data_IF_219025774520
#
_entry.id   IF_219025774520
#
_cell.length_a   1.000
_cell.length_b   1.000
_cell.length_c   1.000
_cell.angle_alpha   90.00
_cell.angle_beta   90.00
_cell.angle_gamma   90.00
#
_symmetry.space_group_name_H-M   'P 1'
#
loop_
_entity.id
_entity.type
_entity.pdbx_description
1 polymer ?
#
# COMPACT_ATOMS: atom_id res chain seq x y z
N UNK A 1 12.57 -0.16 -23.34
CA UNK A 1 13.16 0.49 -22.63
C UNK A 1 13.37 2.01 -23.07
N UNK A 2 13.38 2.89 -22.32
CA UNK A 2 13.06 4.65 -22.21
C UNK A 2 11.61 4.92 -22.54
N UNK A 3 10.67 4.25 -22.30
CA UNK A 3 9.04 4.53 -22.59
C UNK A 3 9.06 4.89 -21.11
N UNK A 4 8.55 5.99 -21.36
CA UNK A 4 7.39 6.68 -19.98
C UNK A 4 6.11 5.88 -19.54
N UNK A 5 6.05 5.64 -17.96
CA UNK A 5 4.97 4.53 -17.52
C UNK A 5 4.46 5.63 -16.43
N UNK A 6 3.19 5.81 -16.27
CA UNK A 6 2.53 6.41 -15.19
C UNK A 6 1.76 5.10 -14.19
N UNK A 7 2.09 5.03 -13.34
CA UNK A 7 2.19 3.89 -11.93
C UNK A 7 0.12 4.14 -11.60
N UNK A 8 -0.53 3.46 -11.42
CA UNK A 8 -1.77 3.37 -11.09
C UNK A 8 -2.30 3.79 -9.96
N UNK A 9 -1.29 3.50 -9.21
CA UNK A 9 -1.30 3.21 -7.75
C UNK A 9 -0.96 4.48 -7.17
N UNK A 10 0.66 4.72 -7.76
CA UNK A 10 1.32 6.11 -6.64
C UNK A 10 1.48 7.20 -8.17
N UNK A 11 0.65 7.21 -9.09
CA UNK A 11 0.84 8.01 -9.82
C UNK A 11 1.96 9.22 -10.05
N UNK A 12 3.17 8.15 -10.17
CA UNK A 12 4.44 8.87 -10.55
C UNK A 12 4.58 8.16 -11.85
N UNK A 13 5.14 9.23 -12.51
CA UNK A 13 6.34 8.80 -13.80
C UNK A 13 7.26 7.70 -13.16
N UNK A 14 7.58 6.88 -14.27
CA UNK A 14 8.74 5.86 -14.24
C UNK A 14 9.34 5.51 -15.88
N UNK A 15 10.56 5.41 -15.56
CA UNK A 15 11.36 5.36 -17.08
C UNK A 15 11.83 3.99 -16.84
N UNK A 16 10.95 2.98 -17.92
CA UNK A 16 11.17 1.66 -17.88
C UNK A 16 13.02 1.77 -17.94
N UNK A 17 13.41 1.65 -17.19
CA UNK A 17 15.04 1.51 -17.63
C UNK A 17 15.40 -0.44 -17.77
N UNK A 18 14.89 -1.09 -16.75
CA UNK A 18 15.02 -2.57 -16.34
C UNK A 18 13.77 -3.14 -16.43
N UNK A 19 13.73 -4.17 -17.22
CA UNK A 19 12.32 -4.87 -17.63
C UNK A 19 11.28 -5.41 -16.16
N UNK A 20 11.64 -5.33 -15.03
CA UNK A 20 10.88 -5.26 -13.65
C UNK A 20 10.74 -3.78 -13.32
N UNK A 21 10.87 -2.43 -13.97
CA UNK A 21 10.56 -1.33 -13.57
C UNK A 21 9.33 -1.24 -13.34
N UNK A 22 7.91 -2.07 -14.18
CA UNK A 22 6.89 -2.23 -14.87
C UNK A 22 6.11 -3.82 -14.66
N UNK A 23 5.59 -4.20 -13.60
CA UNK A 23 4.93 -5.58 -13.92
C UNK A 23 3.47 -5.34 -13.82
N UNK A 24 3.08 -6.79 -14.20
CA UNK A 24 1.69 -7.27 -14.45
C UNK A 24 1.22 -7.40 -12.82
N UNK A 25 0.90 -7.23 -12.05
CA UNK A 25 -0.06 -7.03 -10.92
C UNK A 25 -1.28 -8.21 -10.61
N UNK A 26 -1.04 -9.29 -10.26
CA UNK A 26 -2.11 -10.37 -10.54
C UNK A 26 -2.95 -10.84 -9.30
N UNK A 27 -3.87 -11.06 -8.80
CA UNK A 27 -4.55 -11.55 -7.40
C UNK A 27 -3.79 -12.87 -6.86
N UNK A 28 -3.41 -13.14 -6.06
CA UNK A 28 -2.55 -14.52 -5.45
C UNK A 28 -3.77 -15.52 -5.23
N UNK A 29 -5.07 -14.93 -5.17
CA UNK A 29 -6.38 -15.93 -4.88
C UNK A 29 -6.52 -16.77 -5.81
N UNK A 30 -7.09 -15.92 -7.30
CA UNK A 30 -7.37 -16.67 -8.49
C UNK A 30 -6.66 -16.47 -9.99
N UNK A 31 -5.36 -15.63 -9.69
CA UNK A 31 -4.54 -15.60 -10.64
C UNK A 31 -5.14 -14.25 -11.68
N UNK A 32 -6.14 -14.05 -11.24
CA UNK A 32 -6.76 -12.59 -11.60
C UNK A 32 -6.02 -11.17 -12.13
N UNK A 33 -5.74 -10.77 -13.33
CA UNK A 33 -5.13 -9.88 -13.68
C UNK A 33 -5.62 -8.39 -13.36
N UNK A 34 -4.82 -7.80 -12.17
CA UNK A 34 -5.21 -6.42 -11.69
C UNK A 34 -4.85 -5.23 -12.45
N UNK A 35 -3.71 -5.18 -13.25
CA UNK A 35 -3.16 -4.34 -14.34
C UNK A 35 -1.74 -3.90 -13.86
N UNK A 36 -0.93 -2.93 -15.10
CA UNK A 36 0.18 -2.61 -14.96
C UNK A 36 0.55 -2.12 -13.78
N UNK A 37 1.21 -1.83 -13.26
CA UNK A 37 2.08 -0.81 -11.48
C UNK A 37 3.46 -0.77 -11.53
N UNK A 38 4.08 -0.31 -11.25
CA UNK A 38 5.00 0.00 -10.90
C UNK A 38 5.88 -0.91 -9.72
N UNK A 39 7.31 -1.46 -9.94
CA UNK A 39 7.78 -2.40 -9.12
C UNK A 39 8.00 -2.20 -7.46
N UNK A 40 7.71 -0.79 -7.19
CA UNK A 40 7.73 -0.16 -6.07
C UNK A 40 6.46 -0.64 -5.61
N UNK A 41 5.50 -0.43 -5.85
CA UNK A 41 3.74 -0.51 -5.53
C UNK A 41 3.76 -1.65 -5.48
N UNK A 42 3.77 -3.00 -6.92
CA UNK A 42 3.78 -4.12 -6.55
C UNK A 42 4.26 -4.92 -5.09
N UNK A 43 5.86 -4.73 -4.99
CA UNK A 43 6.26 -4.97 -3.68
C UNK A 43 5.94 -4.62 -2.73
N UNK A 44 5.35 -3.16 -2.29
CA UNK A 44 4.55 -2.73 -1.27
C UNK A 44 2.76 -3.30 -1.02
N UNK A 45 2.45 -4.03 -1.99
CA UNK A 45 1.66 -4.24 -1.61
C UNK A 45 1.51 -5.98 -1.20
N UNK A 46 2.60 -6.71 -1.90
CA UNK A 46 2.46 -8.38 -1.66
C UNK A 46 3.36 -7.48 -0.16
N UNK A 47 3.98 -6.66 0.63
CA UNK A 47 4.44 -6.88 2.22
C UNK A 47 2.98 -6.49 3.03
N UNK A 48 2.16 -6.32 2.30
CA UNK A 48 0.75 -6.01 2.94
C UNK A 48 0.10 -7.60 2.71
N UNK A 49 0.59 -8.68 2.05
CA UNK A 49 0.32 -10.01 1.89
C UNK A 49 -1.10 -9.87 0.89
N UNK A 50 -1.21 -9.08 0.14
CA UNK A 50 -2.03 -8.68 -1.15
C UNK A 50 -3.60 -8.42 -0.18
N UNK A 51 -3.48 -8.09 0.87
CA UNK A 51 -4.86 -8.22 2.11
C UNK A 51 -5.09 -6.62 2.41
N UNK A 52 -6.63 -6.06 1.78
CA UNK A 52 -6.96 -4.63 1.84
C UNK A 52 -7.00 -4.24 3.35
N UNK A 53 -7.67 -5.69 4.32
CA UNK A 53 -7.75 -5.05 5.82
C UNK A 53 -6.19 -4.36 6.33
N UNK A 54 -5.37 -5.27 6.04
CA UNK A 54 -3.80 -4.95 6.23
C UNK A 54 -3.29 -3.83 5.69
N UNK A 55 -3.35 -3.07 4.12
CA UNK A 55 -3.51 -2.08 3.98
C UNK A 55 -4.29 -0.75 4.59
N UNK A 56 -5.57 -1.41 5.01
CA UNK A 56 -6.38 -0.21 5.91
C UNK A 56 -5.84 0.17 6.86
N UNK A 57 -5.11 -0.95 8.09
CA UNK A 57 -5.03 -0.48 9.02
C UNK A 57 -3.42 -0.03 8.95
N UNK A 58 -2.25 0.48 8.07
CA UNK A 58 -1.50 0.48 7.54
C UNK A 58 -1.95 2.04 6.95
N UNK A 59 -2.82 2.22 6.30
CA UNK A 59 -3.71 3.71 6.10
C UNK A 59 -3.83 4.76 7.18
N UNK A 60 -4.73 3.95 8.34
CA UNK A 60 -4.94 4.12 9.95
C UNK A 60 -4.22 4.57 10.75
N UNK A 61 -3.31 3.92 10.77
CA UNK A 61 -2.01 3.70 11.12
C UNK A 61 -0.71 4.84 10.86
N UNK A 62 -0.65 5.76 9.92
CA UNK A 62 0.04 6.55 8.84
C UNK A 62 -0.95 8.06 10.02
N UNK A 63 -2.07 7.76 9.24
CA UNK A 63 -3.51 8.78 9.73
C UNK A 63 -3.26 9.32 10.88
N UNK A 64 -3.34 8.38 12.07
CA UNK A 64 -3.18 8.50 13.30
C UNK A 64 -2.27 9.36 14.24
N UNK A 65 -1.56 10.31 13.29
CA UNK A 65 -0.28 10.83 13.84
C UNK A 65 -0.27 10.71 15.07
N UNK A 66 0.61 10.07 15.78
CA UNK A 66 1.44 10.57 17.68
C UNK A 66 0.27 11.10 18.28
N UNK A 67 -1.01 11.04 18.28
CA UNK A 67 -1.62 11.50 19.00
C UNK A 67 -2.05 10.46 20.21
N UNK A 68 -0.86 10.49 21.15
CA UNK A 68 -0.93 9.20 22.39
C UNK A 68 -1.63 10.11 23.15
N UNK A 69 -2.26 10.94 23.27
CA UNK A 69 -3.21 11.56 24.52
C UNK A 69 -4.16 11.25 23.67
N UNK A 70 -4.73 10.86 22.65
CA UNK A 70 -6.19 10.30 22.40
C UNK A 70 -6.09 8.98 22.50
N UNK A 71 -4.63 8.21 22.42
CA UNK A 71 -4.76 6.91 22.74
C UNK A 71 -4.75 6.60 24.13
N UNK A 72 -4.73 7.94 24.93
CA UNK A 72 -4.57 7.54 26.62
C UNK A 72 -5.82 7.75 26.69
N UNK A 73 -6.29 8.96 25.92
CA UNK A 73 -8.24 9.32 26.48
C UNK A 73 -9.01 8.41 26.36
N UNK A 74 -8.71 7.65 25.13
CA UNK A 74 -9.18 6.32 24.93
C UNK A 74 -8.96 5.33 25.77
N UNK A 75 -8.38 5.01 26.59
CA UNK A 75 -7.74 3.96 27.48
C UNK A 75 -8.60 4.40 28.66
N UNK A 76 -8.33 5.62 29.11
CA UNK A 76 -8.66 6.18 30.13
C UNK A 76 -10.39 6.08 30.48
N UNK A 77 -11.14 6.66 29.28
CA UNK A 77 -12.02 6.99 29.53
C UNK A 77 -13.63 5.19 29.12
N UNK A 78 -13.06 3.73 28.39
CA UNK A 78 -12.93 2.75 27.90
C UNK A 78 -13.12 2.15 29.38
N UNK A 79 -11.28 2.19 29.46
CA UNK A 79 -11.10 1.10 30.55
C UNK A 79 -11.09 2.36 32.27
N UNK A 80 -12.16 1.87 32.82
CA UNK A 80 -12.91 3.15 33.94
C UNK A 80 -11.91 2.20 35.10
N UNK A 81 -10.64 3.18 35.84
CA UNK A 81 -10.12 2.93 37.27
C UNK A 81 -11.34 3.54 37.89
#
# INVERSE_FOLDING_TARGET
MGEEFVCSICNRKKVRQFKNDVVLDHSHIDGSVRGWVCSSCNTSIGKFYDDPDILQRAIDWIRNKGDFFKSIIFLILHYKF
#
